data_IF_943444071445
#
_entry.id   IF_943444071445
#
_cell.length_a   1.000
_cell.length_b   1.000
_cell.length_c   1.000
_cell.angle_alpha   90.00
_cell.angle_beta   90.00
_cell.angle_gamma   90.00
#
_symmetry.space_group_name_H-M   'P 1'
#
loop_
_entity.id
_entity.type
_entity.pdbx_description
1 polymer ?
#
# COMPACT_ATOMS: atom_id res chain seq x y z
N UNK A 1 -2.42 -7.66 12.68
CA UNK A 1 -3.20 -6.53 12.86
C UNK A 1 -3.54 -6.51 11.03
N UNK A 2 -4.00 -7.00 10.44
CA UNK A 2 -4.31 -6.41 8.74
C UNK A 2 -5.85 -5.69 8.71
N UNK A 3 -5.84 -4.59 8.19
CA UNK A 3 -6.71 -3.61 8.04
C UNK A 3 -7.06 -2.87 9.06
N UNK A 4 -5.83 -2.39 9.56
CA UNK A 4 -5.69 -1.46 10.77
C UNK A 4 -4.22 -0.45 10.18
N UNK A 5 -4.42 0.75 10.48
CA UNK A 5 -2.84 1.58 10.09
C UNK A 5 -2.86 2.46 11.47
N UNK A 6 -1.64 2.92 11.89
CA UNK A 6 -1.58 4.24 12.64
C UNK A 6 -0.70 4.96 12.14
N UNK A 7 -1.42 6.70 12.00
CA UNK A 7 -0.80 7.78 11.40
C UNK A 7 -0.69 8.67 12.68
N UNK A 8 0.69 9.31 12.60
CA UNK A 8 1.37 10.03 13.95
C UNK A 8 1.75 11.61 12.95
N UNK A 9 1.29 12.54 13.61
CA UNK A 9 0.91 13.67 13.29
C UNK A 9 1.86 14.79 14.26
N UNK A 10 2.73 15.45 13.49
CA UNK A 10 3.62 16.41 14.24
C UNK A 10 3.01 17.01 15.15
N UNK A 11 1.38 17.42 15.04
CA UNK A 11 0.60 18.89 16.31
C UNK A 11 -0.42 17.63 16.86
N UNK A 12 -0.95 17.66 17.62
CA UNK A 12 -2.27 17.15 18.16
C UNK A 12 -3.98 17.73 17.43
N UNK A 13 -3.58 19.25 17.03
CA UNK A 13 -4.53 19.87 15.91
C UNK A 13 -4.68 19.31 14.87
N UNK A 14 -3.39 18.85 13.99
CA UNK A 14 -3.19 18.47 12.64
C UNK A 14 -4.15 17.17 12.87
N UNK A 15 -3.98 16.20 14.03
CA UNK A 15 -4.48 14.84 14.20
C UNK A 15 -5.92 15.77 14.33
N UNK A 16 -6.49 15.91 14.92
CA UNK A 16 -8.11 16.36 15.69
C UNK A 16 -8.63 16.84 14.07
N UNK A 17 -8.05 17.77 13.74
CA UNK A 17 -8.49 18.12 12.27
C UNK A 17 -9.14 16.68 11.09
N UNK A 18 -7.92 16.22 10.59
CA UNK A 18 -7.64 14.82 10.00
C UNK A 18 -8.45 13.92 10.85
N UNK A 19 -9.24 13.94 12.02
CA UNK A 19 -10.20 12.89 12.34
C UNK A 19 -11.12 13.48 12.15
N UNK A 20 -11.88 14.77 11.79
CA UNK A 20 -12.92 15.14 12.06
C UNK A 20 -12.78 15.16 9.98
N UNK A 21 -12.34 15.74 9.03
CA UNK A 21 -11.84 15.49 7.47
C UNK A 21 -11.87 14.22 6.92
N UNK A 22 -11.51 13.24 7.60
CA UNK A 22 -11.64 11.97 6.83
C UNK A 22 -12.23 10.92 7.28
N UNK A 23 -13.46 11.05 8.47
CA UNK A 23 -13.54 9.96 8.78
C UNK A 23 -14.98 9.92 8.19
N UNK A 24 -14.97 8.34 7.93
CA UNK A 24 -15.73 7.92 7.07
C UNK A 24 -15.87 8.32 5.67
N UNK A 25 -14.56 8.81 5.10
CA UNK A 25 -13.83 8.84 3.66
C UNK A 25 -13.40 7.32 2.86
N UNK A 26 -14.32 7.38 1.73
CA UNK A 26 -14.79 5.68 1.21
C UNK A 26 -12.91 5.54 0.76
N UNK A 27 -12.25 4.76 1.13
CA UNK A 27 -11.17 4.29 1.25
C UNK A 27 -11.35 2.79 0.58
N UNK A 28 -11.49 2.37 -0.38
CA UNK A 28 -11.13 1.31 -1.01
C UNK A 28 -12.90 0.75 -1.23
N UNK A 29 -13.69 1.26 -1.56
CA UNK A 29 -15.29 1.22 -1.44
C UNK A 29 -15.86 0.76 0.01
N UNK A 30 -14.47 1.01 1.20
CA UNK A 30 -15.03 0.80 2.62
C UNK A 30 -14.88 2.27 3.12
N UNK A 31 -15.77 2.97 4.03
CA UNK A 31 -15.59 4.11 4.79
C UNK A 31 -14.60 3.61 5.84
N UNK A 32 -13.93 4.68 5.81
CA UNK A 32 -12.70 4.71 6.93
C UNK A 32 -13.10 4.89 8.28
N UNK A 33 -12.74 3.63 9.09
CA UNK A 33 -12.58 4.22 11.06
C UNK A 33 -11.60 4.51 11.36
N UNK A 34 -12.06 5.92 11.93
CA UNK A 34 -10.64 6.70 12.40
C UNK A 34 -10.96 7.32 13.93
N UNK A 35 -9.97 6.84 14.66
CA UNK A 35 -9.78 7.15 16.00
C UNK A 35 -8.80 7.68 16.65
N UNK A 36 -8.69 8.03 17.84
CA UNK A 36 -7.22 8.23 18.23
C UNK A 36 -7.06 7.37 19.25
N UNK A 37 -5.64 6.99 18.82
CA UNK A 37 -4.56 5.52 19.86
C UNK A 37 -5.09 5.97 21.21
N UNK A 38 -5.41 4.40 22.06
CA UNK A 38 -4.76 4.39 22.72
C UNK A 38 -4.04 4.91 23.73
N UNK A 39 -2.91 4.82 23.07
CA UNK A 39 -1.11 5.08 23.61
C UNK A 39 -0.24 5.70 22.79
N UNK A 40 0.53 6.96 22.95
CA UNK A 40 0.91 7.31 22.07
C UNK A 40 2.33 6.66 21.51
N UNK A 41 2.89 6.59 20.29
CA UNK A 41 3.69 6.16 19.43
C UNK A 41 5.16 6.50 19.73
N UNK A 42 5.63 5.40 19.61
CA UNK A 42 7.05 5.21 19.33
C UNK A 42 7.78 6.39 19.01
N UNK A 43 7.36 6.39 17.71
CA UNK A 43 7.99 7.90 16.91
C UNK A 43 7.63 9.13 17.41
N UNK A 44 6.32 9.44 18.10
CA UNK A 44 6.47 10.15 18.86
C UNK A 44 6.78 10.95 20.04
N UNK A 45 7.20 9.91 20.91
CA UNK A 45 7.73 9.98 21.87
C UNK A 45 9.03 9.85 22.12
N UNK A 46 10.02 9.37 21.52
CA UNK A 46 11.21 9.90 20.28
C UNK A 46 11.34 11.14 20.46
N UNK A 47 10.49 11.70 19.88
CA UNK A 47 10.60 13.39 19.21
C UNK A 47 10.28 14.22 20.69
N UNK A 48 8.80 13.84 21.67
CA UNK A 48 8.88 15.13 22.37
C UNK A 48 9.41 14.67 24.08
N UNK A 49 9.66 13.43 24.23
CA UNK A 49 10.10 12.83 25.23
C UNK A 49 11.07 11.88 25.13
N UNK A 50 12.35 12.44 24.29
CA UNK A 50 13.75 11.10 24.51
C UNK A 50 14.20 10.60 25.80
N UNK A 51 14.03 11.42 26.36
CA UNK A 51 14.55 10.90 27.78
C UNK A 51 13.46 9.28 28.11
N UNK A 52 12.51 9.35 28.29
CA UNK A 52 11.35 8.43 28.67
C UNK A 52 11.24 7.44 27.54
N UNK A 53 11.76 7.21 26.52
CA UNK A 53 11.46 6.41 24.97
C UNK A 53 11.90 5.44 25.13
N UNK A 54 13.16 4.78 26.30
CA UNK A 54 13.42 3.34 25.56
C UNK A 54 12.36 2.84 27.16
N UNK A 55 12.16 3.33 27.96
CA UNK A 55 10.96 2.83 29.17
C UNK A 55 9.59 2.36 28.48
N UNK A 56 9.21 3.82 27.90
CA UNK A 56 8.06 3.41 26.89
C UNK A 56 8.01 2.40 25.93
N UNK A 57 8.95 2.25 25.15
CA UNK A 57 9.65 1.13 24.08
C UNK A 57 8.89 -0.09 25.03
N UNK A 58 10.04 -0.09 25.76
CA UNK A 58 9.84 -1.46 26.82
C UNK A 58 8.74 -1.72 27.04
N UNK A 59 7.60 -1.07 27.78
CA UNK A 59 6.27 -1.64 28.34
C UNK A 59 5.45 -1.60 27.38
N UNK A 60 5.49 -0.85 26.30
CA UNK A 60 5.25 -1.62 24.71
C UNK A 60 5.31 -2.86 24.55
N UNK A 61 6.85 -3.20 24.41
CA UNK A 61 6.73 -4.60 24.36
C UNK A 61 6.70 -5.56 24.89
N UNK A 62 6.55 -5.31 26.61
CA UNK A 62 6.37 -6.15 27.48
C UNK A 62 4.56 -6.40 27.33
N UNK A 63 3.76 -5.34 27.52
CA UNK A 63 2.59 -5.74 27.19
C UNK A 63 1.97 -6.28 26.03
N UNK A 64 2.29 -6.05 25.05
CA UNK A 64 2.42 -6.95 23.67
C UNK A 64 3.01 -8.55 23.56
N UNK A 65 3.88 -8.83 24.33
CA UNK A 65 4.36 -9.91 24.96
C UNK A 65 2.79 -10.93 26.13
N UNK A 66 2.77 -10.04 26.75
CA UNK A 66 1.63 -10.48 27.63
C UNK A 66 0.35 -10.84 27.44
N UNK A 67 0.13 -9.99 26.58
CA UNK A 67 -1.22 -9.65 25.92
C UNK A 67 -1.39 -10.73 24.75
N UNK A 68 -0.35 -11.62 23.95
CA UNK A 68 0.17 -12.48 23.00
C UNK A 68 -0.65 -13.73 22.93
N UNK A 69 -1.25 -14.14 24.27
CA UNK A 69 -1.44 -15.50 25.10
C UNK A 69 -2.82 -15.25 25.28
N UNK A 70 -3.38 -14.13 26.15
CA UNK A 70 -4.45 -13.98 26.46
C UNK A 70 -5.78 -13.22 25.78
N UNK A 71 -5.38 -12.60 24.69
CA UNK A 71 -6.22 -11.89 23.77
C UNK A 71 -7.42 -13.03 23.19
N UNK A 72 -8.41 -13.31 23.37
CA UNK A 72 -9.72 -13.62 23.38
C UNK A 72 -10.24 -14.53 22.10
N UNK A 73 -10.05 -13.24 21.51
CA UNK A 73 -9.69 -13.27 19.70
C UNK A 73 -8.44 -14.33 19.39
N UNK A 74 -7.33 -14.45 19.86
CA UNK A 74 -6.19 -15.55 19.50
C UNK A 74 -6.53 -16.37 19.71
N UNK A 75 -6.83 -16.66 21.56
CA UNK A 75 -7.39 -17.54 21.31
C UNK A 75 -8.29 -18.52 20.63
N UNK A 76 -9.44 -17.95 20.45
CA UNK A 76 -10.33 -18.29 19.22
C UNK A 76 -10.05 -18.88 18.51
N UNK A 77 -9.59 -18.31 17.57
CA UNK A 77 -8.51 -18.45 16.23
C UNK A 77 -8.06 -19.70 16.45
N UNK A 78 -6.89 -20.21 17.67
CA UNK A 78 -6.10 -20.95 17.60
C UNK A 78 -7.14 -22.38 17.89
N UNK A 79 -7.94 -22.24 18.85
CA UNK A 79 -8.82 -23.14 18.99
C UNK A 79 -9.69 -23.70 17.46
N UNK A 80 -10.08 -22.97 17.05
CA UNK A 80 -10.87 -22.97 15.95
C UNK A 80 -9.61 -23.39 14.84
N UNK A 81 -8.26 -23.68 14.77
CA UNK A 81 -7.35 -24.12 13.87
C UNK A 81 -6.99 -25.45 14.41
N UNK A 82 -7.08 -25.76 15.61
CA UNK A 82 -6.33 -26.83 16.46
C UNK A 82 -7.80 -27.92 16.05
N UNK A 83 -9.02 -27.70 16.11
CA UNK A 83 -10.24 -28.40 15.58
C UNK A 83 -10.27 -28.58 14.40
N UNK A 84 -9.50 -27.86 13.31
CA UNK A 84 -9.57 -28.12 12.41
C UNK A 84 -8.51 -29.04 11.65
N UNK A 85 -7.46 -29.14 12.26
CA UNK A 85 -6.57 -29.64 12.47
C UNK A 85 -6.85 -31.50 12.91
N UNK A 86 -7.52 -31.64 14.23
CA UNK A 86 -7.83 -33.27 14.62
C UNK A 86 -9.16 -33.61 13.61
N UNK A 87 -9.79 -33.20 12.96
CA UNK A 87 -10.95 -33.77 12.27
C UNK A 87 -10.18 -34.15 10.75
N UNK A 88 -9.51 -34.10 10.82
CA UNK A 88 -8.68 -34.91 9.12
C UNK A 88 -9.02 -33.88 8.11
N UNK A 89 -9.93 -32.91 7.80
CA UNK A 89 -10.32 -32.03 7.26
C UNK A 89 -8.98 -31.19 6.30
N UNK A 90 -8.86 -30.78 5.25
CA UNK A 90 -8.52 -30.25 4.37
C UNK A 90 -8.27 -29.39 4.90
N UNK A 91 -7.19 -28.14 5.07
CA UNK A 91 -6.51 -27.08 5.33
C UNK A 91 -8.41 -26.11 4.88
N UNK A 92 -9.03 -25.61 6.19
CA UNK A 92 -10.44 -24.76 5.64
C UNK A 92 -10.10 -23.70 4.76
N UNK A 93 -11.25 -23.63 4.07
CA UNK A 93 -10.57 -22.38 2.90
C UNK A 93 -10.73 -21.28 3.34
N UNK A 94 -9.58 -20.63 3.42
CA UNK A 94 -9.36 -19.28 4.43
C UNK A 94 -9.99 -18.42 3.37
N UNK A 95 -11.12 -17.84 3.76
CA UNK A 95 -12.28 -16.80 3.28
C UNK A 95 -10.82 -15.59 2.92
N UNK A 96 -10.82 -15.97 1.54
CA UNK A 96 -10.01 -14.77 0.73
C UNK A 96 -11.29 -13.81 0.70
N UNK A 97 -10.47 -12.95 1.83
CA UNK A 97 -11.53 -11.55 2.06
C UNK A 97 -11.09 -11.05 0.51
N UNK A 98 -12.25 -10.43 -0.14
CA UNK A 98 -12.30 -9.81 -1.34
C UNK A 98 -10.99 -8.59 -1.53
N UNK A 99 -10.39 -8.99 -2.10
CA UNK A 99 -8.74 -8.53 -2.45
C UNK A 99 -9.43 -6.94 -2.35
N UNK A 100 -9.00 -6.16 -1.57
CA UNK A 100 -9.33 -4.56 -1.40
C UNK A 100 -8.22 -4.46 -2.48
N UNK A 101 -8.49 -4.45 -3.68
CA UNK A 101 -7.93 -3.61 -4.80
C UNK A 101 -7.78 -2.30 -4.88
N UNK A 102 -6.60 -1.26 -3.89
CA UNK A 102 -6.19 -0.42 -3.58
C UNK A 102 -6.35 0.46 -4.87
N UNK A 103 -7.25 1.51 -5.44
CA UNK A 103 -7.41 2.16 -6.54
C UNK A 103 -6.00 2.68 -6.86
N UNK A 104 -5.99 2.56 -8.35
CA UNK A 104 -4.55 2.99 -8.84
C UNK A 104 -3.80 4.69 -8.31
N UNK A 105 -5.22 5.54 -8.18
CA UNK A 105 -4.69 6.99 -7.63
C UNK A 105 -4.21 6.58 -6.15
N UNK A 106 -3.95 5.61 -5.41
CA UNK A 106 -3.56 5.68 -3.99
C UNK A 106 -2.40 5.05 -4.13
N UNK A 107 -1.90 4.10 -4.67
CA UNK A 107 -0.92 3.52 -4.92
C UNK A 107 0.39 4.63 -4.21
N UNK A 108 1.32 3.71 -3.18
CA UNK A 108 2.29 4.34 -2.56
C UNK A 108 3.27 4.77 -3.84
N UNK A 109 4.21 5.55 -3.92
CA UNK A 109 5.15 6.03 -5.10
C UNK A 109 6.39 4.85 -5.02
N UNK A 110 6.53 4.49 -6.51
CA UNK A 110 7.18 3.25 -6.59
C UNK A 110 8.24 3.87 -7.66
N UNK A 111 9.60 3.59 -8.30
CA UNK A 111 10.40 3.51 -8.88
C UNK A 111 9.74 2.51 -10.36
N UNK A 112 8.83 1.90 -10.58
CA UNK A 112 8.29 0.79 -11.05
C UNK A 112 7.10 1.06 -11.18
N UNK A 113 6.47 1.83 -12.69
CA UNK A 113 5.36 2.20 -13.88
C UNK A 113 4.81 0.85 -14.00
N UNK A 114 3.42 1.17 -13.83
CA UNK A 114 2.64 0.44 -14.49
C UNK A 114 1.61 0.85 -15.98
N UNK A 115 2.00 0.37 -17.00
CA UNK A 115 0.77 0.75 -17.80
C UNK A 115 -0.03 -0.11 -18.49
N UNK A 116 -1.59 0.76 -18.70
CA UNK A 116 -2.38 -0.33 -19.05
C UNK A 116 -3.27 0.42 -19.95
N UNK A 117 -3.77 -0.29 -21.26
CA UNK A 117 -4.16 0.11 -22.15
C UNK A 117 -3.63 0.72 -23.55
N UNK A 118 -2.21 -0.20 -23.11
CA UNK A 118 -1.74 -0.22 -24.75
C UNK A 118 -1.80 -0.98 -25.63
N UNK A 119 -1.79 0.33 -26.93
CA UNK A 119 -2.41 -0.73 -28.00
C UNK A 119 -1.31 -1.24 -28.87
N UNK A 120 -1.63 -2.78 -29.40
CA UNK A 120 -1.37 -3.82 -29.90
C UNK A 120 -0.30 -3.54 -30.78
N UNK A 121 0.19 -2.56 -31.16
CA UNK A 121 0.94 -2.10 -32.18
C UNK A 121 2.33 -1.27 -31.68
N UNK A 122 2.48 -1.09 -30.13
CA UNK A 122 3.15 -0.37 -29.36
C UNK A 122 4.43 -1.66 -29.08
N UNK A 123 5.48 -1.24 -29.69
CA UNK A 123 7.12 -1.81 -29.70
C UNK A 123 7.57 -1.30 -27.80
N UNK A 124 8.50 -2.19 -27.89
CA UNK A 124 9.63 -1.79 -26.79
C UNK A 124 10.23 -0.71 -27.27
N UNK A 125 11.02 -0.33 -28.37
CA UNK A 125 11.83 0.37 -28.59
C UNK A 125 10.76 1.89 -28.72
N UNK A 126 9.29 2.08 -29.33
CA UNK A 126 8.56 3.18 -28.56
C UNK A 126 8.37 3.64 -27.66
N UNK A 127 8.00 2.58 -26.79
CA UNK A 127 8.24 2.81 -24.42
C UNK A 127 9.76 3.24 -24.16
N UNK A 128 10.74 2.96 -24.68
CA UNK A 128 11.54 2.92 -24.49
C UNK A 128 12.06 4.66 -25.25
N UNK A 129 11.73 5.20 -26.22
CA UNK A 129 11.57 6.47 -26.81
C UNK A 129 11.13 7.59 -25.80
N UNK A 130 9.84 7.14 -25.30
CA UNK A 130 8.59 7.91 -24.85
C UNK A 130 9.48 8.41 -23.08
N UNK A 131 9.51 7.15 -23.06
CA UNK A 131 10.25 7.45 -21.54
C UNK A 131 11.11 7.91 -21.15
N UNK A 132 12.82 7.67 -22.24
CA UNK A 132 13.99 8.01 -22.45
C UNK A 132 14.12 9.96 -22.04
N UNK A 133 12.78 10.67 -22.17
CA UNK A 133 12.86 11.77 -22.41
C UNK A 133 12.68 11.97 -20.67
N UNK A 134 13.09 11.08 -19.86
CA UNK A 134 12.42 11.91 -18.54
C UNK A 134 14.01 10.45 -17.95
N UNK A 135 14.70 11.61 -17.02
CA UNK A 135 16.00 11.29 -16.25
C UNK A 135 16.17 9.39 -15.85
N UNK A 136 17.00 8.94 -15.65
CA UNK A 136 17.17 8.11 -14.81
C UNK A 136 16.05 6.81 -15.28
N UNK A 137 15.69 6.37 -16.22
CA UNK A 137 15.12 5.33 -17.23
C UNK A 137 16.35 4.01 -16.61
N UNK A 138 15.58 2.93 -16.08
CA UNK A 138 16.55 1.72 -16.24
C UNK A 138 16.21 0.86 -16.87
N UNK A 139 14.63 0.17 -17.18
CA UNK A 139 14.31 -0.73 -17.77
C UNK A 139 12.69 -0.69 -18.65
N UNK A 140 12.77 -1.18 -19.38
CA UNK A 140 11.29 -1.40 -20.03
C UNK A 140 10.93 -2.65 -20.00
N UNK A 141 9.67 -3.46 -19.79
CA UNK A 141 9.74 -4.79 -19.40
C UNK A 141 8.21 -4.79 -20.45
N UNK A 142 7.80 -5.71 -21.39
CA UNK A 142 6.63 -5.91 -22.12
C UNK A 142 6.04 -7.61 -21.58
N UNK A 143 4.95 -7.23 -21.41
CA UNK A 143 4.44 -8.85 -20.94
C UNK A 143 3.99 -9.58 -22.65
N UNK A 144 4.92 -10.77 -22.94
CA UNK A 144 4.76 -11.20 -23.74
C UNK A 144 2.87 -11.93 -23.72
N UNK A 145 2.67 -12.66 -22.56
CA UNK A 145 1.41 -12.74 -22.70
C UNK A 145 0.09 -11.97 -22.63
N UNK A 146 0.54 -10.65 -22.58
CA UNK A 146 -0.85 -9.14 -22.92
C UNK A 146 -0.07 -7.92 -23.26
N UNK A 147 0.05 -7.67 -24.28
CA UNK A 147 0.44 -6.95 -25.30
C UNK A 147 -0.28 -5.48 -24.90
N UNK A 148 -1.49 -5.34 -24.22
CA UNK A 148 -1.99 -4.22 -23.56
C UNK A 148 -1.31 -3.35 -22.01
N UNK A 149 -0.34 -4.35 -21.51
CA UNK A 149 0.21 -3.93 -20.36
C UNK A 149 1.95 -4.16 -20.12
N UNK A 150 2.58 -2.83 -19.98
CA UNK A 150 4.08 -3.12 -19.86
C UNK A 150 4.76 -2.55 -18.35
N UNK A 151 5.40 -2.82 -18.14
CA UNK A 151 6.15 -2.38 -16.52
C UNK A 151 7.46 -1.40 -17.01
N UNK A 152 7.61 -0.19 -16.48
CA UNK A 152 8.58 0.94 -17.03
C UNK A 152 9.55 0.81 -15.64
N UNK A 153 10.88 0.59 -15.42
CA UNK A 153 11.55 0.99 -14.33
C UNK A 153 12.41 2.05 -14.02
N UNK A 154 11.85 2.88 -13.10
CA UNK A 154 13.42 4.19 -13.25
C UNK A 154 14.13 3.95 -11.90
N UNK A 155 15.35 4.61 -11.70
CA UNK A 155 16.45 4.31 -10.87
C UNK A 155 15.63 4.68 -9.39
N UNK A 156 14.85 5.83 -9.48
CA UNK A 156 14.11 6.83 -8.34
C UNK A 156 12.45 7.14 -8.25
N UNK A 157 12.15 6.91 -7.25
CA UNK A 157 10.59 7.16 -7.67
C UNK A 157 10.18 8.45 -7.89
N UNK A 158 11.00 9.43 -7.76
CA UNK A 158 10.99 10.82 -8.44
C UNK A 158 10.45 11.33 -9.80
N UNK A 159 11.42 10.62 -10.45
CA UNK A 159 11.56 10.23 -11.68
C UNK A 159 10.24 9.66 -12.31
N UNK A 160 10.44 8.45 -11.28
CA UNK A 160 8.83 7.76 -12.01
C UNK A 160 7.64 8.37 -11.80
N UNK A 161 7.56 9.49 -10.90
CA UNK A 161 6.38 10.27 -10.26
C UNK A 161 6.10 11.17 -11.69
N UNK A 162 7.23 11.75 -11.74
CA UNK A 162 7.22 13.11 -12.72
C UNK A 162 6.75 12.59 -14.62
N UNK A 163 7.66 11.28 -14.77
CA UNK A 163 7.05 10.65 -15.91
C UNK A 163 5.65 10.04 -16.13
N UNK A 164 5.52 9.42 -14.77
CA UNK A 164 3.59 8.98 -14.30
C UNK A 164 2.77 10.20 -15.05
N UNK A 165 3.33 11.30 -14.09
CA UNK A 165 1.79 12.68 -14.24
C UNK A 165 2.20 13.39 -15.40
N UNK A 166 3.34 13.25 -16.46
CA UNK A 166 3.54 13.78 -17.56
C UNK A 166 2.67 13.07 -18.78
N UNK A 167 2.77 11.85 -18.73
CA UNK A 167 2.71 10.77 -20.00
C UNK A 167 0.96 9.73 -19.10
N UNK A 168 0.31 10.49 -18.23
CA UNK A 168 -1.07 9.55 -17.64
C UNK A 168 -1.87 10.42 -18.64
N UNK A 169 -2.34 9.40 -19.18
CA UNK A 169 -3.70 9.67 -20.33
C UNK A 169 -3.23 10.34 -21.62
N UNK A 170 -1.44 10.15 -21.60
CA UNK A 170 -1.29 10.59 -23.12
C UNK A 170 -1.95 9.68 -24.39
N UNK A 171 -1.66 9.74 -25.63
CA UNK A 171 -2.52 9.05 -26.85
C UNK A 171 -1.38 8.66 -27.70
N UNK A 172 -0.68 7.42 -27.34
CA UNK A 172 0.34 6.77 -28.24
C UNK A 172 0.03 6.49 -29.92
N UNK A 173 -1.64 6.65 -30.09
CA UNK A 173 -1.68 6.08 -31.59
C UNK A 173 -2.67 7.39 -31.89
N UNK A 174 -3.15 8.50 -31.08
CA UNK A 174 -4.10 9.23 -31.12
C UNK A 174 -5.57 9.33 -31.11
N UNK A 175 -5.85 7.46 -30.12
CA UNK A 175 -7.29 6.98 -30.21
C UNK A 175 -7.13 6.47 -28.92
N UNK A 176 -6.11 5.70 -28.54
CA UNK A 176 -6.29 5.31 -26.84
C UNK A 176 -5.31 5.65 -25.75
N UNK A 177 -5.86 6.16 -24.84
CA UNK A 177 -5.64 6.79 -23.67
C UNK A 177 -4.82 5.78 -23.07
N UNK A 178 -3.40 5.90 -22.74
CA UNK A 178 -2.69 5.01 -21.75
C UNK A 178 -2.80 5.70 -20.43
N UNK A 179 -3.15 4.26 -19.41
CA UNK A 179 -3.67 4.51 -17.94
C UNK A 179 -1.98 4.30 -17.45
N UNK A 180 -1.22 5.06 -16.85
CA UNK A 180 -0.39 4.87 -16.19
C UNK A 180 -0.37 5.07 -14.34
N UNK A 181 0.11 3.78 -13.92
CA UNK A 181 0.22 4.08 -12.42
C UNK A 181 1.50 3.61 -11.24
N UNK A 182 1.29 3.56 -10.46
CA UNK A 182 2.71 2.69 -9.85
C UNK A 182 2.19 1.26 -9.88
N UNK A 183 3.65 0.67 -9.87
CA UNK A 183 3.37 -0.66 -9.91
C UNK A 183 3.00 -1.34 -8.21
N UNK A 184 1.57 -2.29 -7.73
CA UNK A 184 1.75 -3.12 -6.92
C UNK A 184 3.23 -3.72 -6.51
N UNK A 185 3.69 -3.03 -4.70
CA UNK A 185 4.32 -4.11 -4.27
C UNK A 185 4.11 -5.45 -3.40
#
# INVERSE_FOLDING_TARGET
MRGQAFVSFESAEIAKKALKEVRGFPLYSKPMQISFAKTRSDAVVKKLDAAHYDEHKQRRIEHKKATRYTNPIKRKYRQKRLAAEMDGGAAAPTTKRPNVQMPDEYLPPNKILFLQNLPENVSKDQLMALFSQYPNLYEVRLIPTKKDIAFVEFLDEASATVAKDALHNYKLDGENKIKITFARK
#
